data_IF_945789187278
#
_entry.id   IF_945789187278
#
_cell.length_a   1.000
_cell.length_b   1.000
_cell.length_c   1.000
_cell.angle_alpha   90.00
_cell.angle_beta   90.00
_cell.angle_gamma   90.00
#
_symmetry.space_group_name_H-M   'P 1'
#
loop_
_entity.id
_entity.type
_entity.pdbx_description
1 polymer ?
#
# COMPACT_ATOMS: atom_id res chain seq x y z
N UNK A 1 10.89 15.79 -4.40
CA UNK A 1 10.47 14.99 -4.76
C UNK A 1 9.06 14.38 -4.87
N UNK A 2 8.65 14.62 -6.48
CA UNK A 2 7.46 15.20 -6.90
C UNK A 2 6.46 14.08 -6.38
N UNK A 3 6.59 12.84 -6.17
CA UNK A 3 6.35 12.14 -6.22
C UNK A 3 5.45 11.66 -4.97
N UNK A 4 5.25 12.55 -4.06
CA UNK A 4 4.70 12.36 -2.70
C UNK A 4 3.80 11.82 -2.44
N UNK A 5 2.65 12.76 -3.35
CA UNK A 5 0.99 12.26 -3.60
C UNK A 5 0.93 10.95 -3.96
N UNK A 6 1.95 10.15 -4.77
CA UNK A 6 1.95 8.48 -5.20
C UNK A 6 2.62 7.74 -3.96
N UNK A 7 3.22 8.31 -3.42
CA UNK A 7 4.48 7.53 -2.33
C UNK A 7 3.73 6.68 -1.46
N UNK A 8 4.11 5.51 -0.67
CA UNK A 8 3.16 5.45 0.02
C UNK A 8 1.85 4.24 -0.68
N UNK A 9 1.75 4.88 -1.66
CA UNK A 9 0.18 4.11 -2.01
C UNK A 9 0.37 3.73 -3.72
N UNK A 10 1.74 3.56 -3.85
CA UNK A 10 1.97 2.56 -4.96
C UNK A 10 2.69 1.13 -4.63
N UNK A 11 2.42 0.38 -5.28
CA UNK A 11 2.67 -1.10 -4.93
C UNK A 11 4.44 -1.48 -4.44
N UNK A 12 5.32 -0.65 -4.80
CA UNK A 12 6.54 -0.91 -4.45
C UNK A 12 6.42 0.08 -2.78
N UNK A 13 6.29 1.30 -3.31
CA UNK A 13 6.76 1.64 -1.56
C UNK A 13 5.58 1.37 -0.28
N UNK A 14 4.74 1.07 -0.80
CA UNK A 14 3.53 0.36 -0.27
C UNK A 14 3.86 -0.70 0.56
N UNK A 15 4.13 -1.76 -0.44
CA UNK A 15 4.90 -2.81 0.42
C UNK A 15 6.25 -2.63 1.15
N UNK A 16 6.92 -1.67 1.19
CA UNK A 16 7.92 -1.41 1.96
C UNK A 16 7.84 -0.75 3.27
N UNK A 17 6.66 0.63 2.87
CA UNK A 17 6.36 0.47 4.18
C UNK A 17 5.56 -0.21 5.25
N UNK A 18 4.98 -1.03 4.60
CA UNK A 18 4.02 -2.43 5.57
C UNK A 18 5.04 -3.17 5.93
N UNK A 19 6.13 -3.65 4.94
CA UNK A 19 7.05 -4.95 4.74
C UNK A 19 6.10 -6.29 4.47
N UNK A 20 5.21 -6.01 2.94
CA UNK A 20 4.61 -6.74 2.70
C UNK A 20 5.34 -6.93 1.71
N UNK A 21 5.20 -8.09 0.72
CA UNK A 21 5.39 -8.49 -1.02
C UNK A 21 4.51 -7.74 -1.63
N UNK A 22 5.40 -6.78 -2.63
CA UNK A 22 4.50 -6.35 -3.53
C UNK A 22 3.30 -6.70 -4.07
N UNK A 23 3.46 -7.77 -3.91
CA UNK A 23 2.11 -8.76 -5.00
C UNK A 23 1.18 -8.35 -3.70
N UNK A 24 1.37 -8.57 -2.41
CA UNK A 24 0.19 -8.63 -1.57
C UNK A 24 -0.08 -6.64 -1.43
N UNK A 25 0.58 -5.84 -1.45
CA UNK A 25 0.62 -4.53 -1.80
C UNK A 25 -0.36 -4.17 -3.47
N UNK A 26 -0.16 -4.71 -3.90
CA UNK A 26 -0.77 -4.72 -5.61
C UNK A 26 -2.22 -4.36 -5.22
N UNK A 27 -1.94 -6.21 -4.79
CA UNK A 27 -3.90 -6.72 -4.34
C UNK A 27 -4.47 -5.59 -3.79
N UNK A 28 -4.22 -5.22 -2.27
CA UNK A 28 -4.09 -4.03 -2.03
C UNK A 28 -4.47 -3.31 -2.29
N UNK A 29 -4.00 -2.44 -3.12
CA UNK A 29 -4.13 -1.33 -3.58
C UNK A 29 -5.23 -1.41 -4.34
N UNK A 30 -5.50 -2.26 -5.50
CA UNK A 30 -6.18 -2.86 -6.35
C UNK A 30 -8.16 -2.82 -5.55
N UNK A 31 -7.44 -3.45 -4.36
CA UNK A 31 -9.15 -3.64 -4.17
C UNK A 31 -9.53 -2.89 -3.39
N UNK A 32 -8.84 -2.03 -2.84
CA UNK A 32 -9.11 -0.57 -2.60
C UNK A 32 -8.97 0.75 -2.89
N UNK A 33 -8.41 0.83 -4.48
CA UNK A 33 -8.36 1.91 -5.07
C UNK A 33 -7.98 3.10 -4.21
N UNK A 34 -9.46 4.38 -4.39
CA UNK A 34 -8.80 5.28 -3.80
C UNK A 34 -8.71 5.24 -2.25
N UNK A 35 -9.41 4.14 -1.86
CA UNK A 35 -9.71 4.09 -0.42
C UNK A 35 -8.05 4.38 0.71
N UNK A 36 -7.25 5.16 0.53
CA UNK A 36 -6.24 4.89 1.26
C UNK A 36 -6.09 4.42 2.76
N UNK A 37 -6.96 5.15 3.40
CA UNK A 37 -7.49 4.45 4.60
C UNK A 37 -7.35 3.17 5.04
N UNK A 38 -8.56 2.44 4.04
CA UNK A 38 -8.83 1.15 4.12
C UNK A 38 -7.28 0.38 3.58
N UNK A 39 -6.99 0.80 2.75
CA UNK A 39 -5.64 0.34 2.20
C UNK A 39 -4.77 0.10 3.17
N UNK A 40 -4.05 1.38 3.96
CA UNK A 40 -3.31 1.53 4.79
C UNK A 40 -3.80 0.28 6.29
N UNK A 41 -4.91 0.49 6.24
CA UNK A 41 -5.50 -0.48 7.16
C UNK A 41 -5.00 -1.93 6.88
N UNK A 42 -5.66 -2.39 5.68
CA UNK A 42 -5.31 -3.77 5.06
C UNK A 42 -3.70 -4.15 5.46
N UNK A 43 -3.19 -3.35 4.80
CA UNK A 43 -1.54 -2.97 4.74
C UNK A 43 -1.02 -3.73 5.93
N UNK A 44 -1.41 -3.24 7.19
CA UNK A 44 -0.79 -3.00 8.60
C UNK A 44 -1.10 -4.51 9.11
N UNK A 45 -2.72 -4.99 8.60
CA UNK A 45 -3.19 -6.67 9.14
C UNK A 45 -2.32 -7.83 8.00
N UNK A 46 -2.04 -7.59 7.30
CA UNK A 46 -1.10 -8.56 6.65
C UNK A 46 -0.23 -8.52 7.11
N UNK A 47 1.41 -7.29 7.61
CA UNK A 47 1.84 -7.37 7.88
C UNK A 47 2.02 -7.75 9.15
N UNK A 48 1.35 -8.15 9.86
CA UNK A 48 0.97 -8.77 11.32
C UNK A 48 1.28 -10.11 11.13
#
# INVERSE_FOLDING_TARGET
>A
MADDKTKGYEPIPFAKKHRISVEDAKAILAKHGDDRKSADKEGRRVSL
#
